data_IF_166969608735
#
_entry.id   IF_166969608735
#
_cell.length_a   1.000
_cell.length_b   1.000
_cell.length_c   1.000
_cell.angle_alpha   90.00
_cell.angle_beta   90.00
_cell.angle_gamma   90.00
#
_symmetry.space_group_name_H-M   'P 1'
#
loop_
_entity.id
_entity.type
_entity.pdbx_description
1 polymer ?
#
# COMPACT_ATOMS: atom_id res chain seq x y z
N UNK A 1 8.48 -19.62 21.78
CA UNK A 1 8.46 -18.28 21.50
C UNK A 1 8.51 -18.18 19.94
N UNK A 2 8.02 -17.33 19.24
CA UNK A 2 8.17 -16.55 17.88
C UNK A 2 8.40 -14.99 18.17
N UNK A 3 9.05 -14.46 17.21
CA UNK A 3 9.18 -13.11 17.00
C UNK A 3 8.63 -12.46 15.75
N UNK A 4 7.88 -11.82 15.48
CA UNK A 4 6.82 -11.35 14.30
C UNK A 4 7.15 -9.99 14.61
N UNK A 5 6.97 -9.04 12.84
CA UNK A 5 7.02 -8.07 12.98
C UNK A 5 5.66 -7.51 13.01
N UNK A 6 5.03 -6.06 13.42
CA UNK A 6 4.05 -5.36 13.15
C UNK A 6 4.14 -4.24 12.49
N UNK A 7 3.60 -3.70 11.60
CA UNK A 7 2.98 -2.11 11.42
C UNK A 7 1.51 -2.20 10.95
N UNK A 8 1.28 -0.92 11.39
CA UNK A 8 -0.24 -0.21 10.84
C UNK A 8 0.25 1.01 10.12
N UNK A 9 -0.57 1.27 8.90
CA UNK A 9 -0.75 2.09 7.97
C UNK A 9 -1.95 3.32 8.86
N UNK A 10 -1.36 4.35 8.79
CA UNK A 10 -2.46 5.19 9.14
C UNK A 10 -2.69 6.19 7.97
N UNK A 11 -4.76 6.41 8.29
CA UNK A 11 -5.17 7.72 6.99
C UNK A 11 -4.56 8.47 6.54
N UNK A 12 -3.63 8.97 7.83
CA UNK A 12 -2.66 10.03 7.18
C UNK A 12 -1.01 9.96 6.57
N UNK A 13 -1.18 8.41 6.45
CA UNK A 13 0.71 8.11 5.63
C UNK A 13 -0.16 8.02 4.24
N UNK A 14 -1.23 8.07 3.70
CA UNK A 14 -1.58 7.94 2.04
C UNK A 14 -0.93 6.83 1.69
N UNK A 15 -1.25 5.73 2.17
CA UNK A 15 -0.80 4.08 2.06
C UNK A 15 0.86 4.07 1.81
N UNK A 16 1.50 4.71 2.69
CA UNK A 16 2.81 5.17 2.09
C UNK A 16 3.38 4.65 3.94
N UNK A 17 4.51 3.95 3.87
CA UNK A 17 5.25 3.09 5.27
C UNK A 17 5.80 4.29 6.07
N UNK A 18 5.10 5.38 6.55
CA UNK A 18 5.84 6.14 7.34
C UNK A 18 6.89 5.96 8.44
N UNK A 19 6.63 5.03 8.95
CA UNK A 19 7.32 3.80 10.32
C UNK A 19 7.77 2.74 9.98
N UNK A 20 9.24 2.31 10.38
CA UNK A 20 9.48 0.97 10.97
C UNK A 20 8.62 -0.09 11.31
N UNK A 21 8.75 -0.96 11.14
CA UNK A 21 7.73 -2.04 12.05
C UNK A 21 8.27 -2.12 13.13
N UNK A 22 7.30 -2.74 13.76
CA UNK A 22 8.07 -3.23 15.77
C UNK A 22 8.24 -4.52 15.72
N UNK A 23 8.73 -5.10 16.26
CA UNK A 23 8.86 -6.22 17.14
C UNK A 23 8.11 -6.47 18.02
N UNK A 24 7.68 -7.74 18.06
CA UNK A 24 6.44 -8.60 18.96
C UNK A 24 7.04 -10.24 19.55
N UNK A 25 6.87 -10.03 20.50
CA UNK A 25 7.20 -11.26 20.94
C UNK A 25 6.05 -11.85 21.29
N UNK A 26 5.69 -13.21 21.04
CA UNK A 26 4.66 -13.72 21.73
C UNK A 26 4.58 -15.26 21.42
N UNK A 27 3.63 -16.39 21.85
CA UNK A 27 3.80 -17.74 22.29
C UNK A 27 3.61 -18.15 20.40
N UNK A 28 4.33 -19.64 20.50
CA UNK A 28 4.55 -20.40 19.32
C UNK A 28 2.74 -20.43 19.28
N UNK A 29 2.28 -20.83 17.90
CA UNK A 29 1.07 -21.31 17.76
C UNK A 29 -0.02 -19.60 17.97
N UNK A 30 0.72 -18.56 18.74
CA UNK A 30 -0.52 -17.57 18.69
C UNK A 30 -1.07 -17.30 17.07
N UNK A 31 -2.22 -16.67 17.42
CA UNK A 31 -3.22 -16.33 16.16
C UNK A 31 -2.87 -14.83 15.82
N UNK A 32 -3.34 -14.42 14.41
CA UNK A 32 -3.47 -13.28 14.08
C UNK A 32 -4.01 -12.26 15.10
N UNK A 33 -5.02 -12.67 15.86
CA UNK A 33 -6.33 -11.74 16.92
C UNK A 33 -5.73 -11.73 17.97
N UNK A 34 -4.78 -12.81 18.53
CA UNK A 34 -4.47 -12.53 20.14
C UNK A 34 -2.84 -11.85 19.58
N UNK A 35 -2.32 -12.05 18.63
CA UNK A 35 -1.00 -10.71 18.18
C UNK A 35 -1.69 -9.24 18.19
N UNK A 36 -3.14 -8.99 17.45
CA UNK A 36 -3.21 -7.55 17.41
C UNK A 36 -4.12 -7.38 19.20
N UNK A 37 -4.19 -8.25 19.88
CA UNK A 37 -4.91 -8.27 21.05
C UNK A 37 -3.55 -7.53 21.99
N UNK A 38 -2.31 -8.25 21.10
CA UNK A 38 -0.74 -8.13 22.21
C UNK A 38 -0.63 -6.33 21.90
N UNK A 39 -0.74 -5.78 20.88
CA UNK A 39 -0.46 -4.63 20.32
C UNK A 39 -1.48 -3.55 20.82
N UNK A 40 -2.93 -3.97 21.90
CA UNK A 40 -3.29 -3.52 22.60
C UNK A 40 -4.58 -2.87 21.62
N UNK A 41 -5.44 -3.55 20.86
CA UNK A 41 -6.37 -3.67 20.65
C UNK A 41 -7.63 -4.59 21.10
N UNK A 42 -8.59 -3.46 21.15
CA UNK A 42 -9.71 -4.44 21.73
C UNK A 42 -10.43 -5.44 20.64
N UNK A 43 -11.60 -6.13 21.20
CA UNK A 43 -11.79 -7.47 20.34
C UNK A 43 -12.91 -6.71 19.55
N UNK A 44 -13.47 -5.66 19.80
CA UNK A 44 -14.15 -4.66 18.57
C UNK A 44 -13.50 -4.47 17.42
N UNK A 45 -12.51 -3.86 17.88
CA UNK A 45 -11.29 -3.22 16.89
C UNK A 45 -10.61 -4.19 15.63
N UNK A 46 -10.61 -5.74 16.52
CA UNK A 46 -10.40 -7.06 16.25
C UNK A 46 -10.95 -7.26 15.25
N UNK A 47 -12.60 -7.35 15.63
CA UNK A 47 -13.33 -8.41 14.61
C UNK A 47 -13.66 -7.04 13.68
N UNK A 48 -13.78 -6.11 13.92
CA UNK A 48 -14.33 -4.42 12.55
C UNK A 48 -13.03 -4.81 11.70
N UNK A 49 -11.45 -4.72 12.40
CA UNK A 49 -10.54 -5.02 11.06
C UNK A 49 -10.03 -6.41 10.08
N UNK A 50 -10.40 -7.73 11.51
CA UNK A 50 -10.47 -8.92 10.20
C UNK A 50 -11.74 -9.13 9.46
N UNK A 51 -13.09 -8.09 9.79
CA UNK A 51 -14.10 -8.67 8.89
C UNK A 51 -13.90 -7.67 7.82
N UNK A 52 -13.07 -6.36 7.71
CA UNK A 52 -12.79 -5.10 6.41
C UNK A 52 -11.89 -5.76 5.65
N UNK A 53 -10.92 -7.14 6.13
CA UNK A 53 -9.75 -7.71 5.41
C UNK A 53 -8.36 -6.59 5.27
N UNK A 54 -9.03 -5.77 6.66
CA UNK A 54 -7.58 -4.99 6.62
C UNK A 54 -6.40 -5.39 7.58
N UNK A 55 -6.47 -6.67 7.60
CA UNK A 55 -5.46 -7.52 8.01
C UNK A 55 -4.55 -8.20 7.22
N UNK A 56 -3.42 -8.63 7.17
CA UNK A 56 -2.41 -9.05 6.24
C UNK A 56 -1.10 -9.69 7.13
N UNK A 57 -0.60 -10.95 6.49
CA UNK A 57 0.26 -11.80 6.52
C UNK A 57 1.31 -11.37 5.37
N UNK A 58 2.33 -10.15 5.50
CA UNK A 58 2.95 -10.53 3.69
C UNK A 58 1.88 -9.85 2.84
N UNK A 59 0.79 -9.54 2.49
CA UNK A 59 0.09 -8.94 1.63
C UNK A 59 -1.17 -10.26 1.36
N UNK A 60 -0.90 -11.26 2.32
CA UNK A 60 -2.42 -12.35 2.40
C UNK A 60 -2.73 -11.74 3.45
N UNK A 61 -4.39 -11.46 3.20
CA UNK A 61 -5.46 -11.71 4.48
C UNK A 61 -4.99 -12.72 5.51
N UNK A 62 -5.19 -12.00 6.61
CA UNK A 62 -5.62 -12.70 7.46
C UNK A 62 -6.96 -12.88 8.27
N UNK A 63 -6.93 -14.41 8.79
CA UNK A 63 -8.62 -14.61 9.64
C UNK A 63 -8.49 -14.39 10.84
N UNK A 64 -8.91 -14.56 11.71
CA UNK A 64 -8.95 -14.31 13.53
C UNK A 64 -7.99 -15.84 14.09
N UNK A 65 -7.72 -16.56 13.16
CA UNK A 65 -7.41 -17.86 13.48
C UNK A 65 -6.24 -18.48 12.54
N UNK A 66 -5.66 -17.65 11.83
CA UNK A 66 -4.34 -17.41 11.15
C UNK A 66 -3.20 -17.55 12.65
N UNK A 67 -2.73 -18.96 12.42
CA UNK A 67 -1.15 -19.06 12.97
C UNK A 67 -0.42 -18.31 12.49
N UNK A 68 0.51 -17.07 13.39
CA UNK A 68 1.57 -16.57 13.06
C UNK A 68 3.00 -17.61 13.67
N UNK A 69 4.02 -17.63 12.43
CA UNK A 69 5.23 -18.26 12.66
C UNK A 69 6.35 -17.21 12.80
N UNK A 70 7.10 -17.69 13.19
CA UNK A 70 8.72 -16.87 13.71
C UNK A 70 9.21 -16.18 12.43
N UNK A 71 9.57 -14.89 12.37
CA UNK A 71 9.41 -14.24 11.00
C UNK A 71 8.58 -13.26 10.24
N UNK A 72 7.34 -13.83 10.93
CA UNK A 72 6.23 -13.41 10.28
C UNK A 72 5.81 -11.95 10.25
N UNK A 73 5.63 -11.09 9.38
CA UNK A 73 5.23 -9.23 9.43
C UNK A 73 3.54 -8.96 9.42
N UNK A 74 2.75 -9.18 10.55
CA UNK A 74 1.13 -8.51 10.67
C UNK A 74 1.30 -7.36 10.50
N UNK A 75 0.22 -6.85 9.19
CA UNK A 75 0.17 -5.85 8.67
C UNK A 75 -1.27 -5.54 8.83
N UNK A 76 -1.50 -4.29 9.75
CA UNK A 76 -3.33 -3.06 9.37
C UNK A 76 -3.08 -2.49 8.77
N UNK A 77 -4.11 -2.87 7.62
CA UNK A 77 -4.04 -1.74 6.27
C UNK A 77 -4.75 -0.86 6.50
N UNK A 78 -4.58 0.12 5.63
CA UNK A 78 -5.53 1.56 5.25
C UNK A 78 -6.51 1.27 4.61
N UNK A 79 -7.32 2.01 4.38
CA UNK A 79 -8.49 2.05 3.37
C UNK A 79 -8.18 2.19 2.10
N UNK A 80 -9.03 1.66 1.00
CA UNK A 80 -9.14 2.31 -0.68
C UNK A 80 -9.49 3.39 -0.70
N UNK A 81 -8.25 4.28 -0.84
CA UNK A 81 -8.89 5.74 -1.17
C UNK A 81 -9.48 6.00 -2.54
N UNK A 82 -9.39 4.94 -3.40
CA UNK A 82 -9.70 5.47 -5.17
C UNK A 82 -9.70 3.29 -5.31
N UNK A 83 -10.91 3.59 -6.07
CA UNK A 83 -10.86 2.24 -7.31
C UNK A 83 -9.72 2.00 -7.88
N UNK A 84 -9.04 0.77 -7.65
CA UNK A 84 -7.89 0.24 -8.60
C UNK A 84 -8.12 0.25 -9.90
N UNK A 85 -8.83 0.44 -10.26
CA UNK A 85 -9.36 -0.27 -11.84
C UNK A 85 -9.05 1.72 -12.88
N UNK A 86 -10.14 2.46 -11.49
CA UNK A 86 -10.07 4.19 -12.06
C UNK A 86 -8.81 4.58 -12.18
N UNK A 87 -8.09 4.32 -10.71
CA UNK A 87 -7.16 4.74 -10.57
C UNK A 87 -5.67 4.90 -12.04
N UNK A 88 -6.10 3.26 -12.33
CA UNK A 88 -5.44 2.76 -13.51
C UNK A 88 -5.57 3.37 -15.02
N UNK A 89 -6.74 3.37 -15.35
CA UNK A 89 -7.10 3.85 -16.29
C UNK A 89 -6.77 6.05 -16.09
N UNK A 90 -6.79 6.51 -15.27
CA UNK A 90 -6.47 7.83 -15.15
C UNK A 90 -4.87 7.85 -14.83
N UNK A 91 -4.01 6.97 -14.94
CA UNK A 91 -2.60 6.86 -15.26
C UNK A 91 -2.43 6.37 -16.40
N UNK A 92 -2.80 5.46 -17.20
CA UNK A 92 -2.92 5.04 -18.50
C UNK A 92 -3.21 6.68 -19.59
N UNK A 93 -4.52 7.19 -19.28
CA UNK A 93 -4.92 8.49 -19.83
C UNK A 93 -3.86 9.70 -20.13
N UNK A 94 -3.35 10.18 -18.55
CA UNK A 94 -2.45 10.81 -18.45
C UNK A 94 -1.20 10.89 -19.10
N UNK A 95 -0.29 9.09 -19.22
CA UNK A 95 0.71 9.22 -20.04
C UNK A 95 0.24 8.94 -21.39
N UNK A 96 -0.74 9.10 -22.03
CA UNK A 96 -1.09 9.01 -23.45
C UNK A 96 -0.73 10.51 -23.47
N UNK A 97 -1.54 11.64 -22.99
CA UNK A 97 -1.72 12.84 -23.19
C UNK A 97 -0.53 13.67 -22.69
N UNK A 98 0.32 13.12 -21.67
CA UNK A 98 1.90 13.73 -21.97
C UNK A 98 2.84 13.29 -23.02
N UNK A 99 2.27 12.24 -23.50
CA UNK A 99 3.12 11.75 -24.92
C UNK A 99 3.18 12.47 -25.57
N UNK A 100 1.85 12.45 -26.27
CA UNK A 100 1.77 13.84 -27.17
C UNK A 100 1.87 15.06 -27.07
N UNK A 101 1.73 15.33 -25.75
CA UNK A 101 2.36 17.05 -25.44
C UNK A 101 4.24 17.08 -26.01
N UNK A 102 4.27 16.12 -25.80
CA UNK A 102 5.87 15.85 -25.64
C UNK A 102 6.67 16.18 -27.17
N UNK A 103 5.14 15.11 -27.95
CA UNK A 103 5.98 15.51 -29.83
C UNK A 103 5.31 16.15 -30.45
N UNK A 104 4.05 17.11 -29.96
CA UNK A 104 4.05 18.38 -30.47
C UNK A 104 4.93 19.52 -30.19
N UNK A 105 5.50 19.58 -28.52
CA UNK A 105 6.81 20.25 -28.10
C UNK A 105 7.83 20.02 -29.05
N UNK A 106 8.11 18.55 -29.23
CA UNK A 106 9.06 18.34 -30.22
C UNK A 106 9.22 19.03 -31.87
N UNK A 107 8.01 18.64 -32.44
CA UNK A 107 7.71 19.18 -33.53
C UNK A 107 7.50 20.95 -33.90
N UNK A 108 7.13 21.73 -32.89
CA UNK A 108 7.70 23.32 -32.95
C UNK A 108 8.70 23.28 -32.99
N UNK A 109 9.59 22.66 -31.49
CA UNK A 109 11.29 22.76 -31.73
C UNK A 109 11.71 22.93 -33.18
N UNK A 110 11.57 21.78 -33.64
CA UNK A 110 12.09 21.25 -35.08
C UNK A 110 11.81 22.40 -36.20
N UNK A 111 10.08 23.22 -36.42
CA UNK A 111 10.10 23.79 -36.90
C UNK A 111 10.57 25.12 -36.93
N UNK A 112 10.66 25.56 -35.58
CA UNK A 112 11.69 26.73 -35.57
C UNK A 112 12.76 26.60 -35.65
N UNK A 113 13.69 25.70 -35.69
CA UNK A 113 14.88 25.66 -36.03
C UNK A 113 14.95 25.35 -37.56
N UNK A 114 14.20 25.06 -38.48
CA UNK A 114 14.35 25.15 -39.85
C UNK A 114 14.11 26.27 -40.39
N UNK A 115 13.17 27.16 -39.58
CA UNK A 115 12.64 28.60 -40.37
C UNK A 115 13.99 29.72 -39.82
N UNK A 116 14.65 28.96 -39.05
CA UNK A 116 16.04 30.23 -39.03
C UNK A 116 17.00 29.86 -40.12
N UNK A 117 17.33 28.39 -40.62
CA UNK A 117 18.04 28.34 -41.47
C UNK A 117 17.94 28.64 -43.16
N UNK A 118 16.57 28.81 -42.80
CA UNK A 118 16.34 29.54 -44.58
C UNK A 118 16.00 31.08 -44.56
N UNK A 119 16.50 31.79 -43.42
CA UNK A 119 16.59 33.95 -44.26
C UNK A 119 17.86 33.79 -43.98
#
# INVERSE_FOLDING_TARGET
MIHIQWLALKPSDGGVLTKAPATLELPAGSTAAQALKAIGLNDSQITALLNQRAVAVYGLYATENTVLHDGDRLEILDELKFDPMESRRRRAQHKVLTKRQKELAKYERRSRKQGKTNT
#
